data_IF_129495499319
#
_entry.id   IF_129495499319
#
_cell.length_a   1.000
_cell.length_b   1.000
_cell.length_c   1.000
_cell.angle_alpha   90.00
_cell.angle_beta   90.00
_cell.angle_gamma   90.00
#
_symmetry.space_group_name_H-M   'P 1'
#
loop_
_entity.id
_entity.type
_entity.pdbx_description
1 polymer ?
#
# COMPACT_ATOMS: atom_id res chain seq x y z
N UNK A 1 -8.15 21.67 -28.08
CA UNK A 1 -8.82 20.25 -27.55
C UNK A 1 -8.41 19.94 -26.47
N UNK A 2 -9.53 20.01 -25.17
CA UNK A 2 -8.80 19.93 -24.03
C UNK A 2 -9.00 18.41 -23.60
N UNK A 3 -8.07 17.40 -24.21
CA UNK A 3 -8.03 16.35 -23.35
C UNK A 3 -8.46 16.66 -21.92
N UNK A 4 -9.60 16.04 -21.40
CA UNK A 4 -9.32 15.87 -20.42
C UNK A 4 -9.71 14.51 -19.88
N UNK A 5 -7.99 14.12 -19.33
CA UNK A 5 -8.18 12.81 -18.44
C UNK A 5 -8.86 12.47 -17.42
N UNK A 6 -9.43 11.42 -17.33
CA UNK A 6 -9.98 11.01 -16.14
C UNK A 6 -8.99 10.45 -15.00
N UNK A 7 -8.43 11.27 -14.33
CA UNK A 7 -7.58 10.71 -13.56
C UNK A 7 -8.39 10.12 -12.40
N UNK A 8 -7.99 8.44 -12.65
CA UNK A 8 -7.96 7.51 -11.86
C UNK A 8 -7.23 7.63 -10.58
N UNK A 9 -7.55 7.12 -9.17
CA UNK A 9 -6.63 7.69 -7.61
C UNK A 9 -6.81 6.12 -7.97
N UNK A 10 -5.65 5.61 -7.27
CA UNK A 10 -5.54 3.85 -6.64
C UNK A 10 -6.79 4.75 -5.38
N UNK A 11 -7.03 4.22 -4.49
CA UNK A 11 -7.68 3.94 -2.96
C UNK A 11 -7.41 2.79 -2.55
N UNK A 12 -6.96 1.68 -2.48
CA UNK A 12 -6.85 0.20 -2.03
C UNK A 12 -6.04 -0.24 -2.67
N UNK A 13 -5.75 -1.56 -2.49
CA UNK A 13 -5.01 -2.48 -3.16
C UNK A 13 -5.30 -4.17 -2.13
N UNK A 14 -5.24 -4.83 -2.91
CA UNK A 14 -5.71 -6.30 -2.63
C UNK A 14 -3.92 -6.99 -1.67
N UNK A 15 -3.82 -7.27 -0.73
CA UNK A 15 -2.44 -7.46 -0.32
C UNK A 15 -2.77 -9.39 0.37
N UNK A 16 -2.37 -10.38 -0.41
CA UNK A 16 -2.42 -11.43 0.75
C UNK A 16 -1.30 -11.16 1.22
N UNK A 17 -1.83 -11.62 2.76
CA UNK A 17 -1.22 -11.97 4.20
C UNK A 17 -1.49 -13.31 4.59
N UNK A 18 -0.25 -13.64 5.66
CA UNK A 18 -0.54 -14.76 6.42
C UNK A 18 0.16 -14.24 7.90
N UNK A 19 -1.12 -14.89 8.62
CA UNK A 19 -1.10 -14.46 9.76
C UNK A 19 0.04 -15.75 10.68
N UNK A 20 1.02 -15.14 11.31
CA UNK A 20 2.03 -15.26 11.55
C UNK A 20 1.72 -16.01 13.51
N UNK A 21 0.52 -16.02 13.87
CA UNK A 21 0.33 -16.81 15.04
C UNK A 21 -0.71 -18.16 14.57
N UNK A 22 -1.40 -18.32 13.79
CA UNK A 22 -1.86 -19.16 13.29
C UNK A 22 -1.97 -19.98 11.60
N UNK A 23 -1.07 -19.56 10.96
CA UNK A 23 -0.45 -19.68 9.81
C UNK A 23 -1.84 -19.76 8.81
N UNK A 24 -2.65 -18.97 8.97
CA UNK A 24 -4.00 -18.73 8.11
C UNK A 24 -3.35 -17.40 6.93
N UNK A 25 -3.79 -18.13 5.56
CA UNK A 25 -3.40 -17.04 4.42
C UNK A 25 -4.57 -16.68 4.08
N UNK A 26 -4.99 -15.15 3.58
CA UNK A 26 -6.09 -14.65 3.43
C UNK A 26 -5.61 -12.95 2.85
N UNK A 27 -6.49 -12.57 2.09
CA UNK A 27 -6.35 -11.53 1.51
C UNK A 27 -7.31 -10.43 2.18
N UNK A 28 -6.61 -9.19 2.22
CA UNK A 28 -7.04 -7.55 2.72
C UNK A 28 -6.90 -7.00 2.02
N UNK A 29 -8.53 -5.84 1.84
CA UNK A 29 -8.11 -4.45 1.28
C UNK A 29 -7.52 -3.60 2.20
N UNK A 30 -6.08 -2.99 1.98
CA UNK A 30 -5.51 -2.16 2.52
C UNK A 30 -5.46 -0.72 2.01
N UNK A 31 -5.39 0.81 2.35
CA UNK A 31 -6.08 1.74 2.12
C UNK A 31 -4.89 2.22 2.01
N UNK A 32 -5.14 3.60 1.28
CA UNK A 32 -3.75 4.76 1.19
C UNK A 32 -4.08 5.30 2.24
N UNK A 33 -3.64 5.66 3.63
CA UNK A 33 -3.64 6.22 4.15
C UNK A 33 -3.29 7.91 4.11
N UNK A 34 -2.31 8.07 3.48
CA UNK A 34 -1.19 9.21 3.20
C UNK A 34 -0.96 8.91 1.87
N UNK A 35 -0.64 10.80 0.98
CA UNK A 35 0.08 10.63 0.29
C UNK A 35 0.53 11.91 -0.02
N UNK A 36 1.94 11.93 -0.30
CA UNK A 36 2.72 12.86 0.16
C UNK A 36 3.80 13.72 -1.34
N UNK A 37 3.50 14.47 -1.60
CA UNK A 37 5.05 14.74 -2.76
C UNK A 37 5.62 15.26 -1.93
N UNK A 38 6.99 14.05 -2.29
CA UNK A 38 8.41 14.78 -1.79
C UNK A 38 9.38 15.63 -2.21
N UNK A 39 9.34 15.49 -3.47
CA UNK A 39 10.52 15.99 -4.63
C UNK A 39 9.88 16.27 -5.98
N UNK A 40 10.05 17.69 -6.37
CA UNK A 40 10.53 18.07 -7.97
C UNK A 40 11.24 17.58 -8.55
N UNK A 41 11.25 16.87 -9.19
CA UNK A 41 12.86 15.97 -10.29
C UNK A 41 12.65 16.02 -11.52
N UNK A 42 13.21 15.56 -12.21
CA UNK A 42 13.22 16.09 -14.02
C UNK A 42 12.04 15.68 -14.37
N UNK A 43 11.45 14.85 -14.34
CA UNK A 43 10.18 14.06 -14.88
C UNK A 43 9.05 14.36 -14.02
N UNK A 44 9.21 15.43 -13.18
CA UNK A 44 8.19 15.54 -12.86
C UNK A 44 7.75 15.52 -11.10
N UNK A 45 6.31 15.56 -10.36
CA UNK A 45 7.07 15.32 -8.86
C UNK A 45 6.85 13.46 -8.24
N UNK A 46 7.90 13.16 -7.54
CA UNK A 46 7.54 12.15 -6.99
C UNK A 46 6.64 11.64 -5.83
N UNK A 47 5.68 11.06 -6.03
CA UNK A 47 4.39 10.75 -4.54
C UNK A 47 5.08 9.72 -4.41
N UNK A 48 5.62 10.08 -3.06
CA UNK A 48 4.97 8.70 -1.79
C UNK A 48 4.25 8.63 -1.35
N UNK A 49 3.39 7.41 -1.18
CA UNK A 49 1.79 7.15 -0.54
C UNK A 49 2.34 5.47 0.63
N UNK A 50 1.83 6.40 1.81
CA UNK A 50 1.55 5.05 2.56
C UNK A 50 0.19 4.23 2.61
N UNK A 51 0.26 3.13 2.90
CA UNK A 51 -0.87 2.32 2.53
C UNK A 51 -0.66 1.61 3.55
N UNK A 52 -2.14 1.79 4.18
CA UNK A 52 -1.79 0.76 5.25
C UNK A 52 -2.97 -0.70 5.45
N UNK A 53 -2.94 -0.97 6.37
CA UNK A 53 -3.86 -1.69 7.08
C UNK A 53 -4.00 -2.50 8.21
N UNK A 54 -4.79 -2.18 9.23
CA UNK A 54 -5.47 -2.01 10.69
C UNK A 54 -6.32 -3.14 10.44
N UNK A 55 -5.97 -4.75 11.18
CA UNK A 55 -7.21 -5.67 11.31
C UNK A 55 -7.42 -6.62 12.21
N UNK A 56 -8.26 -7.78 12.01
CA UNK A 56 -7.97 -8.38 12.72
C UNK A 56 -7.61 -10.00 11.70
N UNK A 57 -7.16 -10.97 12.30
CA UNK A 57 -6.60 -12.63 11.45
C UNK A 57 -8.24 -12.84 11.77
N UNK A 58 -9.19 -13.06 10.48
CA UNK A 58 -10.78 -13.86 10.86
C UNK A 58 -10.26 -15.34 11.39
N UNK A 59 -9.69 -15.91 11.20
CA UNK A 59 -9.11 -17.02 11.96
C UNK A 59 -8.99 -17.54 13.64
N UNK A 60 -8.07 -16.25 14.18
CA UNK A 60 -7.90 -16.60 15.41
C UNK A 60 -7.78 -15.08 16.48
N UNK A 61 -8.70 -13.97 15.53
CA UNK A 61 -9.08 -12.70 16.29
C UNK A 61 -7.23 -12.27 16.53
N UNK A 62 -6.49 -12.62 15.89
CA UNK A 62 -4.91 -11.99 16.03
C UNK A 62 -5.19 -10.71 15.48
N UNK A 63 -4.86 -9.48 16.39
CA UNK A 63 -4.39 -8.14 15.67
C UNK A 63 -3.13 -7.97 14.78
N UNK A 64 -3.70 -7.36 13.35
CA UNK A 64 -2.50 -7.48 12.41
C UNK A 64 -2.44 -6.25 11.80
N UNK A 65 -1.08 -5.44 11.40
CA UNK A 65 -1.10 -4.03 10.92
C UNK A 65 -0.30 -4.06 10.24
N UNK A 66 0.29 -3.00 9.09
CA UNK A 66 1.09 -3.15 8.31
C UNK A 66 0.73 -2.16 7.37
N UNK A 67 2.49 -1.63 6.95
CA UNK A 67 2.32 -0.42 6.17
C UNK A 67 3.15 -0.58 4.75
N UNK A 68 2.62 -0.16 3.57
CA UNK A 68 3.08 -0.59 2.50
C UNK A 68 3.93 0.90 2.19
N UNK A 69 4.63 1.04 2.08
CA UNK A 69 5.44 2.64 1.38
C UNK A 69 5.81 2.60 -0.50
N UNK A 70 5.16 3.67 -0.73
CA UNK A 70 5.20 3.22 -2.50
C UNK A 70 5.63 4.43 -3.10
N UNK A 71 7.00 4.47 -3.83
CA UNK A 71 7.21 6.04 -4.77
C UNK A 71 6.34 5.75 -6.38
N UNK A 72 5.71 6.73 -6.36
CA UNK A 72 5.65 6.56 -8.16
C UNK A 72 6.14 7.89 -8.52
N UNK A 73 7.44 7.62 -9.45
CA UNK A 73 8.47 8.65 -10.32
C UNK A 73 8.79 7.84 -11.90
N UNK A 74 8.56 8.52 -12.59
CA UNK A 74 8.25 9.95 -13.34
C UNK A 74 6.43 9.34 -12.69
N UNK A 75 5.81 10.21 -12.98
CA UNK A 75 4.34 10.42 -12.53
C UNK A 75 3.65 9.65 -13.58
N UNK A 76 2.74 8.44 -12.79
CA UNK A 76 2.20 7.39 -13.70
C UNK A 76 3.00 5.92 -13.80
N UNK A 77 4.26 6.03 -13.01
CA UNK A 77 5.29 4.78 -12.80
C UNK A 77 5.53 4.56 -11.40
N UNK A 78 5.14 3.63 -10.94
CA UNK A 78 5.71 2.58 -9.42
C UNK A 78 7.17 2.16 -9.37
N UNK A 79 7.62 3.19 -9.10
CA UNK A 79 9.28 2.86 -9.14
C UNK A 79 9.56 1.91 -7.80
N UNK A 80 9.65 1.83 -6.98
CA UNK A 80 9.43 1.73 -5.64
C UNK A 80 8.71 1.24 -4.52
N UNK A 81 8.20 -0.37 -3.93
CA UNK A 81 7.62 -0.62 -2.84
C UNK A 81 8.68 -1.49 -2.01
N UNK A 82 8.38 -0.47 -0.49
CA UNK A 82 8.57 -0.67 0.84
C UNK A 82 7.71 -1.55 1.56
N UNK A 83 7.61 -2.77 2.16
CA UNK A 83 6.35 -3.36 3.18
C UNK A 83 7.59 -3.25 4.36
N UNK A 84 7.14 -2.07 5.24
CA UNK A 84 7.41 -2.35 6.64
C UNK A 84 6.66 -3.35 7.68
N UNK A 85 7.21 -4.37 7.59
CA UNK A 85 7.12 -5.67 8.40
C UNK A 85 6.51 -5.10 9.77
N UNK A 86 5.58 -4.85 10.61
CA UNK A 86 4.75 -4.71 11.99
C UNK A 86 4.01 -5.91 12.21
N UNK A 87 3.99 -6.01 13.57
CA UNK A 87 4.47 -7.02 13.98
C UNK A 87 3.27 -8.15 13.50
N UNK A 88 3.42 -9.30 13.74
CA UNK A 88 2.21 -10.36 13.34
C UNK A 88 1.91 -10.75 11.71
N UNK A 89 2.85 -10.34 10.66
CA UNK A 89 2.21 -10.59 9.61
C UNK A 89 3.54 -11.33 8.71
N UNK A 90 3.08 -12.70 7.58
CA UNK A 90 3.93 -12.83 6.75
C UNK A 90 3.47 -12.40 5.45
N UNK A 91 4.32 -11.93 4.26
CA UNK A 91 3.95 -11.80 2.72
C UNK A 91 3.93 -12.70 2.21
N UNK A 92 4.46 -14.28 2.21
CA UNK A 92 4.99 -14.67 1.12
C UNK A 92 3.81 -15.81 1.01
#
# INVERSE_FOLDING_TARGET
>A
MSSSFVECKILSIKVPVKCLKCGNTFEVDAWIADEQTTEIKDMGPEVQRIIEYDGECPKCGNHLYFEIYSWEYPPGFLEEIEIDHKEGIDFT
#
